data_IF_318639025814
#
_entry.id   IF_318639025814
#
_cell.length_a   1.000
_cell.length_b   1.000
_cell.length_c   1.000
_cell.angle_alpha   90.00
_cell.angle_beta   90.00
_cell.angle_gamma   90.00
#
_symmetry.space_group_name_H-M   'P 1'
#
loop_
_entity.id
_entity.type
_entity.pdbx_description
1 polymer ?
#
# COMPACT_ATOMS: atom_id res chain seq x y z
N UNK A 1 -2.85 -8.07 -8.57
CA UNK A 1 -3.67 -7.80 -7.25
C UNK A 1 -2.02 -7.06 -6.26
N UNK A 2 -1.44 -6.39 -6.69
CA UNK A 2 -0.09 -6.50 -6.54
C UNK A 2 0.34 -6.59 -5.27
N UNK A 3 -0.09 -6.32 -4.20
CA UNK A 3 -0.10 -6.58 -3.12
C UNK A 3 -0.31 -7.48 -2.13
N UNK A 4 -1.63 -8.40 -2.71
CA UNK A 4 -2.02 -9.52 -2.25
C UNK A 4 -1.39 -10.59 -3.02
N UNK A 5 -0.82 -10.28 -4.30
CA UNK A 5 -0.12 -11.41 -4.68
C UNK A 5 2.04 -11.54 -3.89
N UNK A 6 2.14 -10.28 -4.15
CA UNK A 6 3.99 -10.01 -3.15
C UNK A 6 3.92 -9.98 -1.74
N UNK A 7 2.57 -9.88 -0.85
CA UNK A 7 2.63 -10.01 0.32
C UNK A 7 3.06 -8.98 1.03
N UNK A 8 4.12 -8.84 0.98
CA UNK A 8 5.12 -7.41 1.68
C UNK A 8 5.46 -6.45 0.73
N UNK A 9 5.17 -5.33 0.76
CA UNK A 9 5.70 -4.59 -0.02
C UNK A 9 6.01 -3.25 0.23
N UNK A 10 7.60 -2.54 -0.19
CA UNK A 10 7.80 -1.36 0.31
C UNK A 10 7.53 -0.44 -0.34
N UNK A 11 7.89 1.05 0.58
CA UNK A 11 7.03 2.06 0.03
C UNK A 11 7.74 2.50 -1.28
N UNK A 12 8.99 1.76 -1.32
CA UNK A 12 9.78 1.93 -2.72
C UNK A 12 9.65 1.32 -3.89
N UNK A 13 9.13 -0.01 -3.46
CA UNK A 13 8.38 -1.37 -4.51
C UNK A 13 7.01 -0.24 -4.94
N UNK A 14 6.24 0.25 -4.13
CA UNK A 14 5.34 1.06 -4.50
C UNK A 14 5.26 2.32 -5.33
N UNK A 15 6.42 3.13 -5.01
CA UNK A 15 6.77 3.92 -6.06
C UNK A 15 7.17 3.63 -6.93
N UNK A 16 8.33 2.74 -6.64
CA UNK A 16 8.56 2.29 -8.63
C UNK A 16 7.63 1.63 -9.74
N UNK A 17 6.45 0.39 -8.88
CA UNK A 17 5.65 -0.01 -9.51
C UNK A 17 4.30 1.05 -10.26
N UNK A 18 4.27 2.33 -9.43
CA UNK A 18 3.04 3.16 -9.79
C UNK A 18 3.99 4.33 -10.18
N UNK A 19 5.14 4.03 -10.37
CA UNK A 19 6.12 5.47 -10.93
C UNK A 19 5.63 7.12 -10.22
N UNK A 20 5.20 7.20 -9.72
CA UNK A 20 4.60 8.43 -8.48
C UNK A 20 5.63 8.87 -7.02
N UNK A 21 5.84 10.20 -7.13
CA UNK A 21 6.53 10.42 -6.15
C UNK A 21 6.27 9.79 -4.26
N UNK A 22 7.36 9.41 -4.00
CA UNK A 22 6.83 9.05 -2.39
C UNK A 22 6.60 9.59 -1.46
N UNK A 23 6.44 10.90 -1.76
CA UNK A 23 5.23 12.06 -0.93
C UNK A 23 3.71 11.70 -1.22
N UNK A 24 3.48 11.43 -2.56
CA UNK A 24 2.03 11.02 -2.66
C UNK A 24 1.49 9.87 -2.25
N UNK A 25 2.41 8.96 -2.51
CA UNK A 25 2.62 7.27 -1.75
C UNK A 25 2.39 7.21 -0.63
N UNK A 26 3.20 8.02 0.12
CA UNK A 26 2.70 8.22 1.91
C UNK A 26 1.97 8.56 2.54
N UNK A 27 1.24 9.46 1.46
CA UNK A 27 0.19 10.24 1.76
C UNK A 27 -1.22 9.17 1.46
N UNK A 28 -1.12 8.93 0.32
CA UNK A 28 -1.84 7.42 0.27
C UNK A 28 -2.20 6.08 1.16
N UNK A 29 -0.48 6.10 1.38
CA UNK A 29 -0.68 4.74 2.01
C UNK A 29 -0.83 5.32 3.75
N UNK A 30 -0.93 6.50 4.19
CA UNK A 30 -1.00 6.92 5.46
C UNK A 30 -3.18 6.83 5.85
N UNK A 31 -3.50 7.00 4.20
CA UNK A 31 -5.15 7.37 4.16
C UNK A 31 -5.70 5.60 3.97
N UNK A 32 -4.69 4.83 3.83
CA UNK A 32 -5.47 3.72 3.50
C UNK A 32 -5.09 3.02 4.81
N UNK A 33 -3.53 3.19 5.40
CA UNK A 33 -3.72 2.64 6.78
C UNK A 33 -4.72 2.97 8.09
N UNK A 34 -5.40 4.55 7.66
CA UNK A 34 -6.08 5.23 8.36
C UNK A 34 -7.55 4.36 8.19
N UNK A 35 -7.95 3.45 6.99
CA UNK A 35 -9.13 2.80 6.73
C UNK A 35 -8.94 1.51 6.77
N UNK A 36 -7.67 1.04 7.61
CA UNK A 36 -7.29 -0.27 7.68
C UNK A 36 -7.34 -1.50 6.65
N UNK A 37 -7.40 -0.75 5.28
CA UNK A 37 -6.62 -1.20 4.21
C UNK A 37 -5.64 -2.10 3.79
N UNK A 38 -4.47 -1.28 4.86
CA UNK A 38 -3.07 -1.73 4.82
C UNK A 38 -2.94 -1.77 6.26
N UNK A 39 -1.58 -2.40 6.50
CA UNK A 39 -0.73 -2.50 7.94
C UNK A 39 0.80 -2.56 7.33
N UNK A 40 1.31 -1.84 8.59
CA UNK A 40 2.94 -1.55 8.56
C UNK A 40 3.33 -2.50 9.52
N UNK A 41 3.83 -3.43 9.10
CA UNK A 41 4.49 -4.72 10.36
C UNK A 41 5.37 -4.47 10.76
N UNK A 42 6.62 -3.38 9.69
CA UNK A 42 7.89 -2.89 9.87
C UNK A 42 8.04 -1.39 9.63
N UNK A 43 8.33 -0.39 10.23
CA UNK A 43 8.87 0.84 9.27
C UNK A 43 9.44 0.68 8.34
N UNK A 44 8.60 0.74 7.33
CA UNK A 44 8.83 1.55 5.15
C UNK A 44 8.35 -0.16 5.17
N UNK A 45 7.26 -0.86 5.63
CA UNK A 45 7.18 -2.09 4.88
C UNK A 45 5.55 -1.86 5.53
N UNK A 46 5.06 -2.16 3.94
CA UNK A 46 3.75 -2.33 3.87
C UNK A 46 2.86 -3.43 3.16
N UNK A 47 1.50 -4.12 3.72
CA UNK A 47 1.06 -5.62 3.49
C UNK A 47 -0.29 -4.95 4.00
N UNK A 48 -0.69 -5.50 2.70
CA UNK A 48 -2.22 -5.35 2.57
C UNK A 48 -2.97 -5.95 3.62
N UNK A 49 -4.18 -5.51 3.96
CA UNK A 49 -4.79 -6.41 4.50
C UNK A 49 -5.98 -7.00 3.83
N UNK A 50 -6.68 -8.17 4.78
CA UNK A 50 -7.90 -9.49 3.72
C UNK A 50 -8.90 -8.42 3.25
N UNK A 51 -9.17 -6.67 3.82
CA UNK A 51 -10.02 -6.10 3.19
C UNK A 51 -9.99 -5.68 1.78
N UNK A 52 -10.90 -6.56 1.39
CA UNK A 52 -11.33 -6.28 -0.18
C UNK A 52 -11.52 -4.95 -0.57
N UNK A 53 -10.40 -4.38 -1.05
CA UNK A 53 -10.84 -2.67 -1.59
C UNK A 53 -11.71 -2.91 -2.60
N UNK A 54 -12.61 -2.88 -2.32
CA UNK A 54 -13.52 -2.92 -3.61
C UNK A 54 -13.34 -1.18 -5.20
N UNK A 55 -12.32 -1.62 -5.85
CA UNK A 55 -12.35 -1.17 -7.13
C UNK A 55 -13.90 -1.02 -7.72
N UNK A 56 -14.88 -0.23 -7.42
CA UNK A 56 -16.04 0.21 -8.05
C UNK A 56 -15.34 0.74 -9.42
N UNK A 57 -16.12 -0.25 -10.70
CA UNK A 57 -15.62 0.16 -11.98
C UNK A 57 -16.02 1.37 -12.63
#
# INVERSE_FOLDING_TARGET
MFIKENGTVTTQDIVEEFGITPRTIQRDLNVLAYNDLIISPHRGKWTTTEKRVKMSS
#
